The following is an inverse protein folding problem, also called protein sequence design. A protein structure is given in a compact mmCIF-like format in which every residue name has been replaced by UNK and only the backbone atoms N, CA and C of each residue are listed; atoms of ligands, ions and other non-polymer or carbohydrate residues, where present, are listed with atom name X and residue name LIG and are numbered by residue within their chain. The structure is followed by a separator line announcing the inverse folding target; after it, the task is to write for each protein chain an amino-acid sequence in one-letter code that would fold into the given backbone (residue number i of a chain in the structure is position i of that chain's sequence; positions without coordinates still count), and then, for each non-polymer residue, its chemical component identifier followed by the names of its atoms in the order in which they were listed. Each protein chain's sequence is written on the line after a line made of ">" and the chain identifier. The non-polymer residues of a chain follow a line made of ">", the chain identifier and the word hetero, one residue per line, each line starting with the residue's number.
data_IF_200140668207
#
_entry.id   IF_200140668207
#
_cell.length_a   1.000
_cell.length_b   1.000
_cell.length_c   1.000
_cell.angle_alpha   90.00
_cell.angle_beta   90.00
_cell.angle_gamma   90.00
#
_symmetry.space_group_name_H-M   'P 1'
#
loop_
_entity.id
_entity.type
_entity.pdbx_description
1 polymer ?
#
# COMPACT_ATOMS: atom_id res chain seq x y z
N UNK A 1 8.92 16.98 -21.73
CA UNK A 1 9.27 17.06 -20.08
C UNK A 1 8.30 16.56 -20.16
N UNK A 2 8.77 15.47 -19.29
CA UNK A 2 7.77 14.19 -18.71
C UNK A 2 7.96 14.78 -17.64
N UNK A 3 6.65 14.47 -17.24
CA UNK A 3 6.05 15.02 -15.67
C UNK A 3 6.55 13.62 -14.97
N UNK A 4 7.36 13.94 -13.97
CA UNK A 4 7.32 13.13 -12.84
C UNK A 4 6.57 12.47 -12.11
N UNK A 5 5.21 12.25 -12.27
CA UNK A 5 4.23 12.32 -11.73
C UNK A 5 4.58 11.27 -10.72
N UNK A 6 4.87 11.63 -9.36
CA UNK A 6 5.42 11.13 -8.37
C UNK A 6 4.67 9.82 -8.31
N UNK A 7 5.08 8.54 -7.82
CA UNK A 7 4.57 7.75 -7.45
C UNK A 7 3.66 7.89 -6.26
N UNK A 8 2.19 7.44 -6.28
CA UNK A 8 1.28 7.60 -5.67
C UNK A 8 1.40 5.91 -4.45
N UNK A 9 1.30 6.37 -3.67
CA UNK A 9 1.21 5.10 -2.39
C UNK A 9 -0.53 5.15 -1.76
N UNK A 10 -0.72 3.57 -2.07
CA UNK A 10 -1.76 3.54 -1.01
C UNK A 10 -2.14 2.76 0.02
N UNK A 11 -2.36 3.46 1.30
CA UNK A 11 -2.26 2.30 2.19
C UNK A 11 -3.64 2.12 2.80
N UNK A 12 -3.68 0.45 3.02
CA UNK A 12 -4.92 0.13 3.27
C UNK A 12 -4.73 -0.36 5.35
N UNK A 13 -4.98 0.34 6.01
CA UNK A 13 -5.42 -0.40 7.34
C UNK A 13 -6.41 -0.86 7.97
N UNK A 14 -5.84 -2.10 8.43
CA UNK A 14 -7.27 -2.95 9.04
C UNK A 14 -7.60 -2.71 10.41
N UNK A 15 -8.34 -2.48 11.10
CA UNK A 15 -9.14 -2.20 11.72
C UNK A 15 -9.88 -3.55 12.25
N UNK A 16 -9.63 -4.56 13.74
CA UNK A 16 -10.47 -5.19 13.99
C UNK A 16 -11.69 -5.05 14.68
N UNK A 17 -12.70 -5.96 14.17
CA UNK A 17 -14.10 -5.90 14.13
C UNK A 17 -14.55 -5.25 15.78
N UNK A 18 -15.47 -4.42 16.02
CA UNK A 18 -15.99 -4.11 17.47
C UNK A 18 -16.59 -5.29 18.22
N UNK A 19 -17.26 -6.03 17.61
CA UNK A 19 -18.03 -7.39 18.21
C UNK A 19 -17.58 -8.22 17.31
N UNK A 20 -17.81 -10.12 18.27
CA UNK A 20 -17.51 -10.95 17.48
C UNK A 20 -18.78 -11.46 16.05
N UNK A 21 -18.69 -11.69 15.15
CA UNK A 21 -19.29 -11.78 13.38
C UNK A 21 -19.70 -11.04 12.89
N UNK A 22 -18.28 -9.66 13.39
CA UNK A 22 -18.70 -8.33 12.34
C UNK A 22 -17.70 -8.54 11.42
N UNK A 23 -17.17 -8.34 10.18
CA UNK A 23 -16.18 -8.12 9.48
C UNK A 23 -15.01 -6.91 9.83
N UNK A 24 -13.67 -7.54 9.37
CA UNK A 24 -12.61 -6.33 9.74
C UNK A 24 -13.28 -4.71 8.78
N UNK A 25 -12.45 -3.71 9.50
CA UNK A 25 -13.27 -2.69 8.91
C UNK A 25 -12.11 -1.93 8.32
N UNK A 26 -11.71 -1.81 7.43
CA UNK A 26 -10.85 -0.89 5.80
C UNK A 26 -10.32 0.35 5.77
N UNK A 27 -9.50 1.07 6.15
CA UNK A 27 -9.34 2.53 6.31
C UNK A 27 -8.80 2.88 5.02
N UNK A 28 -8.70 3.57 4.04
CA UNK A 28 -8.32 3.38 2.43
C UNK A 28 -7.51 4.68 2.84
N UNK A 29 -6.08 5.02 2.27
CA UNK A 29 -5.20 6.00 2.63
C UNK A 29 -4.65 6.31 1.00
N UNK A 30 -4.46 7.10 0.47
CA UNK A 30 -3.35 7.84 -0.65
C UNK A 30 -2.82 9.00 -0.31
N UNK A 31 -1.55 8.75 -0.36
CA UNK A 31 -0.19 9.45 -0.04
C UNK A 31 0.31 9.76 -1.74
N UNK A 32 -0.21 11.35 -2.07
CA UNK A 32 0.38 11.91 -2.85
C UNK A 32 1.57 12.43 -2.63
N UNK A 33 2.97 12.54 -3.88
CA UNK A 33 4.27 13.12 -3.72
C UNK A 33 4.78 12.51 -2.43
N UNK A 34 4.73 11.50 -1.65
CA UNK A 34 5.97 10.72 -1.00
C UNK A 34 6.99 9.50 -1.49
N UNK A 35 7.84 9.46 -0.59
CA UNK A 35 8.87 8.05 -0.76
C UNK A 35 7.92 7.05 -0.08
N UNK A 36 8.62 6.25 -0.92
CA UNK A 36 8.30 4.25 -0.30
C UNK A 36 8.83 4.23 1.19
N UNK A 37 9.73 4.92 1.88
CA UNK A 37 10.06 4.43 3.02
C UNK A 37 9.11 5.62 4.14
N UNK A 38 8.70 6.61 3.62
CA UNK A 38 7.75 8.00 4.32
C UNK A 38 6.46 7.13 4.39
N UNK A 39 5.73 6.13 3.04
CA UNK A 39 4.74 5.49 3.20
C UNK A 39 5.14 4.50 3.84
N UNK A 40 5.79 3.79 4.28
CA UNK A 40 6.08 2.51 5.80
C UNK A 40 6.12 2.98 6.68
N UNK A 41 6.74 4.14 6.93
CA UNK A 41 6.82 4.56 8.81
C UNK A 41 4.87 4.95 8.77
N UNK A 42 4.51 6.02 8.04
CA UNK A 42 3.47 6.34 7.85
C UNK A 42 2.61 4.99 8.59
N UNK A 43 2.40 4.34 7.63
CA UNK A 43 1.57 2.64 7.66
C UNK A 43 2.17 2.23 8.97
N UNK A 44 3.31 1.92 8.80
CA UNK A 44 3.77 1.85 10.86
C UNK A 44 3.02 2.10 12.10
N UNK A 45 3.08 3.49 11.59
CA UNK A 45 2.57 4.16 12.93
C UNK A 45 1.15 4.43 13.29
N UNK A 46 0.28 4.07 12.33
CA UNK A 46 -0.82 4.21 11.96
C UNK A 46 -1.98 3.00 11.93
N UNK A 47 -1.21 1.90 11.78
CA UNK A 47 -1.22 0.60 11.84
C UNK A 47 -1.96 0.51 13.08
N UNK A 48 -0.61 0.84 14.44
CA UNK A 48 -0.84 0.51 15.61
C UNK A 48 -0.85 -0.54 15.80
N UNK A 49 -0.06 -1.62 15.63
CA UNK A 49 0.27 -3.13 15.54
C UNK A 49 -0.84 -3.77 14.57
N UNK A 50 -1.78 -3.03 14.30
CA UNK A 50 -2.70 -3.87 13.05
C UNK A 50 -2.27 -4.64 11.86
N UNK A 51 -2.82 -5.55 11.19
CA UNK A 51 -2.65 -5.60 9.79
C UNK A 51 -2.67 -4.67 8.73
N UNK A 52 -1.71 -4.24 7.86
CA UNK A 52 -1.83 -3.37 6.65
C UNK A 52 -1.30 -3.56 5.49
N UNK A 53 -2.04 -3.13 4.57
CA UNK A 53 -1.44 -3.57 3.36
C UNK A 53 -0.80 -2.01 2.93
N UNK A 54 0.23 -2.22 1.70
CA UNK A 54 0.58 -0.62 0.83
C UNK A 54 0.81 -1.25 -0.60
N UNK A 55 -0.03 0.10 -1.50
CA UNK A 55 0.17 -0.37 -2.66
C UNK A 55 0.81 0.70 -3.53
N UNK A 56 1.23 0.55 -4.46
CA UNK A 56 1.95 1.92 -5.22
C UNK A 56 1.36 2.18 -6.80
N UNK A 57 0.94 3.29 -7.37
CA UNK A 57 1.01 3.60 -8.65
C UNK A 57 2.24 4.46 -9.55
N UNK A 58 2.55 3.91 -10.63
CA UNK A 58 3.91 4.63 -10.75
C UNK A 58 3.43 4.78 -12.35
N UNK A 59 2.93 5.78 -12.73
CA UNK A 59 2.75 6.47 -14.44
C UNK A 59 1.69 5.16 -14.92
N UNK A 60 1.28 4.37 -14.38
CA UNK A 60 -0.24 3.33 -14.84
C UNK A 60 -1.07 3.84 -13.87
N UNK A 61 -2.03 3.60 -14.55
CA UNK A 61 -3.43 3.72 -13.57
C UNK A 61 -3.80 2.80 -12.49
N UNK A 62 -3.14 1.75 -12.73
CA UNK A 62 -3.20 0.48 -11.60
C UNK A 62 -2.81 0.42 -10.22
N UNK A 63 -2.63 -0.05 -9.47
CA UNK A 63 -2.37 0.02 -8.03
C UNK A 63 -1.46 -1.65 -7.70
N UNK A 64 -0.37 -1.46 -7.45
CA UNK A 64 0.43 -2.67 -7.32
C UNK A 64 0.50 -3.03 -5.65
N UNK A 65 0.05 -3.72 -5.11
CA UNK A 65 0.63 -4.33 -3.68
C UNK A 65 2.20 -4.17 -3.41
N UNK A 66 2.80 -3.99 -2.60
CA UNK A 66 4.22 -3.51 -2.19
C UNK A 66 4.40 -4.54 -1.01
N UNK A 67 3.24 -4.47 0.20
CA UNK A 67 3.38 -4.87 1.45
C UNK A 67 2.10 -5.76 2.02
N UNK A 68 1.60 -6.35 3.13
CA UNK A 68 0.72 -6.71 4.07
C UNK A 68 -0.08 -7.89 3.36
N UNK A 69 -0.55 -8.72 3.96
CA UNK A 69 -2.18 -9.79 3.68
C UNK A 69 -3.31 -9.15 4.04
N UNK A 70 -4.41 -9.04 3.28
CA UNK A 70 -5.51 -8.80 3.93
C UNK A 70 -5.61 -9.27 5.21
N UNK A 71 -6.53 -8.97 6.22
CA UNK A 71 -6.81 -9.35 7.63
C UNK A 71 -7.70 -10.70 7.58
N UNK A 72 -8.24 -10.38 6.44
CA UNK A 72 -9.73 -11.51 6.50
C UNK A 72 -9.11 -13.01 5.67
N UNK A 73 -7.69 -12.81 5.19
CA UNK A 73 -7.50 -14.02 4.88
C UNK A 73 -7.50 -14.34 2.93
N UNK A 74 -8.42 -13.42 2.56
CA UNK A 74 -8.71 -13.43 1.08
C UNK A 74 -7.34 -13.57 0.13
N UNK A 75 -6.51 -13.47 0.54
CA UNK A 75 -5.51 -12.38 -0.45
C UNK A 75 -4.50 -13.62 -1.31
N UNK A 76 -4.52 -14.20 -2.81
CA UNK A 76 -3.64 -14.31 -3.86
C UNK A 76 -2.40 -13.80 -3.26
N UNK A 77 -1.06 -14.42 -3.11
CA UNK A 77 0.28 -13.91 -2.65
C UNK A 77 0.50 -13.78 -4.39
N UNK A 78 0.68 -12.37 -4.98
CA UNK A 78 1.80 -11.73 -5.92
C UNK A 78 2.34 -11.02 -5.63
N UNK A 79 3.97 -11.74 -5.35
CA UNK A 79 4.98 -11.01 -5.10
C UNK A 79 5.31 -10.00 -6.39
N UNK A 80 4.91 -8.89 -6.62
CA UNK A 80 5.30 -7.92 -7.66
C UNK A 80 6.70 -7.22 -7.81
N UNK A 81 7.82 -7.59 -8.07
CA UNK A 81 8.86 -7.04 -8.11
C UNK A 81 9.34 -6.10 -8.82
N UNK A 82 9.25 -4.28 -8.63
CA UNK A 82 9.35 -3.69 -9.52
C UNK A 82 11.26 -3.17 -9.80
N UNK A 83 11.19 -3.48 -10.37
CA UNK A 83 12.65 -3.06 -11.14
C UNK A 83 12.38 -1.77 -11.66
N UNK A 84 13.28 -0.98 -11.27
CA UNK A 84 13.64 0.44 -11.83
C UNK A 84 14.68 0.00 -12.67
N UNK A 85 14.75 -0.04 -14.00
CA UNK A 85 15.72 -0.15 -14.88
C UNK A 85 16.16 1.10 -15.23
N UNK A 86 17.00 1.74 -14.15
CA UNK A 86 17.94 2.98 -14.37
C UNK A 86 19.13 2.69 -15.49
N UNK A 87 18.34 2.03 -16.93
CA UNK A 87 19.19 2.42 -18.14
C UNK A 87 19.14 3.48 -18.32
N UNK A 88 19.93 4.31 -18.25
CA UNK A 88 19.64 6.09 -19.07
C UNK A 88 21.27 6.06 -19.39
N UNK A 89 21.27 5.81 -21.16
CA UNK A 89 22.86 6.16 -21.68
C UNK A 89 22.65 7.18 -21.93
#
# INVERSE_FOLDING_TARGET
>A
MAIQEGAIFRVRLWAPPSADGFAWQVDDWELTNGDLDQALRWADEHAQGNPYELFVRAGSPDFYRLRGKPADGGGTQETIILRTDSTRE
#
